data_IF_189645212970
#
_entry.id   IF_189645212970
#
_cell.length_a   1.000
_cell.length_b   1.000
_cell.length_c   1.000
_cell.angle_alpha   90.00
_cell.angle_beta   90.00
_cell.angle_gamma   90.00
#
_symmetry.space_group_name_H-M   'P 1'
#
loop_
_entity.id
_entity.type
_entity.pdbx_description
1 polymer ?
#
# COMPACT_ATOMS: atom_id res chain seq x y z
N UNK A 1 -11.76 26.85 1.77
CA UNK A 1 -10.57 25.36 1.69
C UNK A 1 -10.22 25.80 0.38
N UNK A 2 -8.65 25.15 0.31
CA UNK A 2 -7.79 25.46 -0.85
C UNK A 2 -7.63 23.60 -1.01
N UNK A 3 -7.76 22.98 -2.08
CA UNK A 3 -7.81 21.90 -2.63
C UNK A 3 -6.24 21.57 -3.25
N UNK A 4 -5.48 20.41 -3.00
CA UNK A 4 -4.11 19.62 -3.35
C UNK A 4 -3.81 18.33 -4.10
N UNK A 5 -3.37 18.00 -4.90
CA UNK A 5 -3.14 16.67 -5.08
C UNK A 5 -1.61 16.41 -4.44
N UNK A 6 -1.06 15.32 -3.95
CA UNK A 6 -0.14 14.78 -3.62
C UNK A 6 -0.46 13.28 -4.18
N UNK A 7 0.67 12.95 -5.10
CA UNK A 7 0.77 11.43 -5.44
C UNK A 7 1.78 10.85 -4.52
N UNK A 8 2.11 9.38 -4.15
CA UNK A 8 3.13 8.55 -4.17
C UNK A 8 3.18 7.12 -4.47
N UNK A 9 4.40 6.90 -4.93
CA UNK A 9 5.03 5.13 -5.14
C UNK A 9 4.63 4.47 -4.11
N UNK A 10 3.88 3.16 -4.42
CA UNK A 10 3.68 2.72 -2.95
C UNK A 10 4.02 1.09 -3.47
N UNK A 11 4.28 0.58 -2.76
CA UNK A 11 4.42 -0.92 -3.44
C UNK A 11 2.98 -2.04 -2.47
N UNK A 12 2.43 -2.42 -3.02
CA UNK A 12 1.13 -4.10 -2.63
C UNK A 12 1.32 -5.05 -3.43
N UNK A 13 0.87 -5.95 -2.37
CA UNK A 13 0.71 -6.91 -2.66
C UNK A 13 -0.68 -8.04 -2.24
N UNK A 14 -1.41 -8.65 -2.97
CA UNK A 14 -2.78 -9.28 -2.18
C UNK A 14 -2.68 -9.75 -0.62
N UNK A 15 -3.13 -9.42 0.11
CA UNK A 15 -3.50 -9.96 1.49
C UNK A 15 -5.18 -9.65 2.33
N UNK A 16 -5.52 -11.14 2.67
CA UNK A 16 -6.56 -10.79 3.24
C UNK A 16 -6.78 -10.12 4.35
N UNK A 17 -7.66 -9.51 5.16
CA UNK A 17 -7.91 -8.67 5.97
C UNK A 17 -7.06 -9.38 7.57
N UNK A 18 -7.87 -10.73 7.58
CA UNK A 18 -7.64 -11.68 8.91
C UNK A 18 -5.67 -11.92 8.75
N UNK A 19 -5.33 -12.20 7.65
CA UNK A 19 -3.83 -12.50 8.18
C UNK A 19 -3.01 -10.81 8.15
N UNK A 20 -3.35 -10.06 7.31
CA UNK A 20 -2.74 -8.52 7.66
C UNK A 20 -2.82 -8.28 9.53
N UNK A 21 -4.38 -8.55 9.85
CA UNK A 21 -4.48 -8.45 11.93
C UNK A 21 -3.82 -9.10 12.36
N UNK A 22 -3.39 -10.75 12.41
CA UNK A 22 -2.30 -11.31 12.85
C UNK A 22 -1.01 -10.78 12.79
N UNK A 23 -0.85 -10.79 11.91
CA UNK A 23 0.82 -10.77 11.39
C UNK A 23 1.11 -9.56 11.06
N UNK A 24 0.76 -8.43 11.50
CA UNK A 24 0.76 -6.98 11.64
C UNK A 24 0.65 -6.06 12.74
N UNK A 25 -0.41 -6.62 12.99
CA UNK A 25 -1.58 -6.18 14.53
C UNK A 25 -1.11 -7.02 15.63
N UNK A 26 -1.07 -8.19 15.83
CA UNK A 26 -0.99 -9.13 16.18
C UNK A 26 -2.49 -9.01 17.16
N UNK A 27 -3.27 -9.37 16.62
CA UNK A 27 -5.19 -9.33 16.87
C UNK A 27 -5.82 -10.94 16.52
N UNK A 28 -6.23 -11.10 17.60
CA UNK A 28 -7.06 -12.47 17.18
C UNK A 28 -8.14 -12.05 16.72
N UNK A 29 -8.50 -13.33 14.89
CA UNK A 29 -9.25 -12.95 13.82
C UNK A 29 -10.24 -14.61 14.52
N UNK A 30 -10.24 -14.99 15.52
CA UNK A 30 -10.78 -16.15 15.58
C UNK A 30 -12.41 -16.00 15.45
N UNK A 31 -13.06 -16.68 14.60
CA UNK A 31 -14.61 -16.41 14.39
C UNK A 31 -14.61 -15.38 13.51
N UNK A 32 -14.06 -14.41 13.05
CA UNK A 32 -14.00 -13.27 11.76
C UNK A 32 -14.25 -13.73 10.47
N UNK A 33 -14.82 -13.15 9.71
CA UNK A 33 -14.76 -13.23 7.98
C UNK A 33 -13.65 -12.70 7.52
N UNK A 34 -12.87 -13.21 6.94
CA UNK A 34 -12.04 -12.16 5.93
C UNK A 34 -12.54 -11.62 4.90
N UNK A 35 -11.71 -10.61 4.43
CA UNK A 35 -11.89 -9.34 3.37
C UNK A 35 -11.01 -9.76 2.49
N UNK A 36 -11.18 -9.62 1.24
CA UNK A 36 -9.95 -9.37 0.51
C UNK A 36 -9.20 -8.39 0.80
N UNK A 37 -8.16 -8.09 0.15
CA UNK A 37 -7.25 -6.95 0.17
C UNK A 37 -5.85 -6.68 -0.64
N UNK A 38 -5.39 -5.75 -0.22
CA UNK A 38 -3.75 -5.42 -0.20
C UNK A 38 -3.30 -4.97 0.95
N UNK A 39 -2.14 -5.71 1.07
CA UNK A 39 -1.28 -4.89 2.36
C UNK A 39 -0.14 -3.72 1.60
N UNK A 40 -0.37 -2.65 1.75
CA UNK A 40 0.23 -1.93 0.84
C UNK A 40 1.72 -0.96 2.21
N UNK A 41 2.76 -1.18 0.99
CA UNK A 41 4.28 -0.48 1.24
C UNK A 41 4.09 1.11 1.34
N UNK A 42 4.31 2.13 2.14
CA UNK A 42 4.58 3.29 1.71
C UNK A 42 6.24 3.72 1.95
N UNK A 43 6.49 4.62 1.12
CA UNK A 43 8.57 5.24 1.10
C UNK A 43 8.95 5.42 2.70
N UNK A 44 7.91 5.92 3.38
CA UNK A 44 8.56 6.17 4.65
C UNK A 44 8.43 4.23 5.79
N UNK A 45 7.77 3.89 4.89
CA UNK A 45 8.14 2.45 5.79
C UNK A 45 6.74 2.56 6.60
N UNK A 46 6.04 2.99 6.65
CA UNK A 46 4.86 3.09 6.53
C UNK A 46 3.82 1.76 6.08
N UNK A 47 3.14 1.07 7.06
CA UNK A 47 2.58 -0.33 6.49
C UNK A 47 1.26 -0.43 6.52
N UNK A 48 0.12 -0.53 5.86
CA UNK A 48 -1.38 -0.65 6.04
C UNK A 48 -2.12 -1.76 4.86
N UNK A 49 -3.12 -1.79 5.46
CA UNK A 49 -4.01 -2.44 4.49
C UNK A 49 -5.31 -1.93 4.05
N UNK A 50 -5.05 -2.11 2.70
CA UNK A 50 -6.86 -1.80 2.16
C UNK A 50 -7.62 -2.73 1.76
N UNK A 51 -9.02 -2.51 1.61
CA UNK A 51 -9.75 -3.28 1.17
C UNK A 51 -9.57 -3.34 -0.46
N UNK A 52 -9.69 -4.89 -1.05
CA UNK A 52 -9.64 -4.87 -2.44
C UNK A 52 -10.46 -3.63 -3.17
N UNK A 53 -11.29 -3.54 -3.15
CA UNK A 53 -12.32 -2.78 -3.90
C UNK A 53 -11.89 -1.18 -3.91
N UNK A 54 -11.62 -0.62 -2.86
CA UNK A 54 -11.18 0.59 -2.31
C UNK A 54 -9.29 0.28 -3.03
N UNK A 55 -8.51 -0.52 -2.97
CA UNK A 55 -7.55 -0.43 -3.11
C UNK A 55 -7.59 -0.04 -5.21
N UNK A 56 -8.47 -0.78 -5.65
CA UNK A 56 -8.24 -1.24 -7.00
C UNK A 56 -9.04 0.25 -7.88
N UNK A 57 -9.71 1.08 -6.81
CA UNK A 57 -10.60 2.13 -7.20
C UNK A 57 -9.66 3.22 -7.05
N UNK A 58 -8.90 3.70 -6.39
CA UNK A 58 -8.15 4.55 -5.74
C UNK A 58 -6.21 4.36 -6.43
N UNK A 59 -6.19 3.34 -7.15
CA UNK A 59 -4.58 3.02 -7.05
C UNK A 59 -4.39 2.41 -8.60
N UNK A 60 -3.28 2.78 -9.12
CA UNK A 60 -3.39 1.81 -10.42
C UNK A 60 -1.59 1.54 -10.43
N UNK A 61 -1.60 -0.15 -11.49
CA UNK A 61 -0.01 0.11 -11.70
C UNK A 61 0.83 1.34 -12.41
N UNK A 62 1.74 1.05 -12.14
CA UNK A 62 2.77 1.91 -12.87
C UNK A 62 3.34 1.44 -14.16
N UNK A 63 3.36 2.38 -15.06
CA UNK A 63 3.41 1.96 -16.80
C UNK A 63 4.92 1.39 -16.56
N UNK A 64 5.81 0.64 -17.43
CA UNK A 64 6.73 0.62 -17.65
C UNK A 64 8.22 1.80 -17.63
N UNK A 65 7.66 2.45 -18.34
CA UNK A 65 8.30 4.06 -18.45
C UNK A 65 8.25 4.50 -17.25
N UNK A 66 7.22 4.59 -16.65
CA UNK A 66 6.73 5.41 -15.07
C UNK A 66 8.05 4.68 -14.39
N UNK A 67 8.26 3.59 -14.34
CA UNK A 67 9.61 2.81 -13.37
C UNK A 67 10.49 3.50 -13.69
N UNK A 68 10.74 3.37 -15.43
CA UNK A 68 12.19 3.35 -14.98
C UNK A 68 12.66 5.04 -14.61
N UNK A 69 11.89 5.61 -14.64
CA UNK A 69 11.54 7.32 -13.77
C UNK A 69 11.72 7.20 -12.19
N UNK A 70 10.80 6.55 -11.70
CA UNK A 70 11.35 5.73 -9.89
C UNK A 70 12.37 6.11 -9.71
N UNK A 71 12.94 4.74 -10.58
CA UNK A 71 14.38 4.07 -10.03
C UNK A 71 15.61 5.06 -10.79
N UNK A 72 15.56 5.89 -10.95
CA UNK A 72 16.51 7.10 -11.78
C UNK A 72 16.60 7.85 -10.59
N UNK A 73 15.77 7.98 -9.59
CA UNK A 73 15.84 9.57 -8.97
C UNK A 73 16.85 8.51 -7.84
N UNK A 74 17.93 9.12 -7.52
CA UNK A 74 18.64 8.95 -6.55
C UNK A 74 18.23 8.58 -5.07
N UNK A 75 18.00 8.09 -4.22
CA UNK A 75 17.85 7.47 -2.65
C UNK A 75 18.18 8.74 -2.18
N UNK A 76 17.07 10.65 -1.88
CA UNK A 76 17.43 10.87 -0.82
C UNK A 76 18.07 10.16 0.64
N UNK A 77 19.20 10.08 0.81
CA UNK A 77 19.57 9.35 1.86
C UNK A 77 19.69 10.28 2.56
N UNK A 78 18.46 10.70 3.17
CA UNK A 78 18.11 11.59 4.83
C UNK A 78 19.37 11.12 5.54
N UNK A 79 20.78 11.68 5.70
CA UNK A 79 21.67 11.42 6.96
C UNK A 79 21.40 12.92 7.33
#
# INVERSE_FOLDING_TARGET
MKEYVGTKIIQAEPMDECTFLRDHKKQDTTGRETRPGYIVQYPDGYISWSPKDVFETAYREITIDERALVNLTPTISHR
#
